data_IF_137436871802
#
_entry.id   IF_137436871802
#
_cell.length_a   1.000
_cell.length_b   1.000
_cell.length_c   1.000
_cell.angle_alpha   90.00
_cell.angle_beta   90.00
_cell.angle_gamma   90.00
#
_symmetry.space_group_name_H-M   'P 1'
#
loop_
_entity.id
_entity.type
_entity.pdbx_description
1 polymer ?
#
# COMPACT_ATOMS: atom_id res chain seq x y z
N UNK A 1 15.32 -5.78 -21.07
CA UNK A 1 15.73 -6.85 -20.15
C UNK A 1 15.12 -7.12 -18.50
N UNK A 2 14.66 -7.97 -18.29
CA UNK A 2 14.49 -8.21 -16.70
C UNK A 2 15.12 -9.44 -16.30
N UNK A 3 16.10 -9.24 -14.44
CA UNK A 3 16.78 -9.98 -14.40
C UNK A 3 17.24 -9.42 -12.86
N UNK A 4 17.48 -10.16 -11.86
CA UNK A 4 17.22 -11.68 -11.37
C UNK A 4 16.20 -12.01 -10.19
N UNK A 5 15.50 -12.45 -9.94
CA UNK A 5 14.82 -13.08 -8.89
C UNK A 5 15.50 -13.03 -7.15
N UNK A 6 15.70 -12.51 -6.27
CA UNK A 6 16.36 -12.63 -5.01
C UNK A 6 15.11 -13.33 -3.61
N UNK A 7 15.89 -14.34 -3.28
CA UNK A 7 14.71 -14.72 -2.39
C UNK A 7 15.24 -13.99 -0.93
N UNK A 8 14.02 -13.38 -0.23
CA UNK A 8 14.20 -13.02 0.88
C UNK A 8 13.69 -13.56 2.05
N UNK A 9 14.42 -13.31 2.52
CA UNK A 9 14.34 -13.68 4.46
C UNK A 9 13.46 -12.62 5.97
N UNK A 10 12.66 -13.38 5.58
CA UNK A 10 11.59 -12.79 6.98
C UNK A 10 12.14 -12.65 8.02
N UNK A 11 12.56 -11.54 8.77
CA UNK A 11 12.44 -11.49 9.90
C UNK A 11 11.54 -11.93 11.15
N UNK A 12 12.87 -13.16 12.32
CA UNK A 12 11.51 -13.25 13.27
C UNK A 12 10.55 -12.13 14.00
N UNK A 13 9.47 -12.60 14.22
CA UNK A 13 8.63 -11.62 14.57
C UNK A 13 7.68 -10.59 13.64
N UNK A 14 7.79 -10.54 12.01
CA UNK A 14 7.54 -10.13 11.09
C UNK A 14 5.94 -10.84 10.71
N UNK A 15 5.14 -10.28 10.63
CA UNK A 15 3.78 -10.79 10.08
C UNK A 15 3.64 -11.49 8.87
N UNK A 16 3.29 -12.52 9.09
CA UNK A 16 3.72 -13.40 7.77
C UNK A 16 3.41 -12.92 6.77
N UNK A 17 3.68 -12.94 5.60
CA UNK A 17 3.24 -13.04 3.84
C UNK A 17 2.18 -13.76 4.27
N UNK A 18 0.51 -13.60 3.83
CA UNK A 18 -0.62 -14.42 3.53
C UNK A 18 -0.09 -15.82 2.28
N UNK A 19 1.04 -15.31 1.22
CA UNK A 19 1.41 -16.09 0.27
C UNK A 19 2.99 -16.23 -0.29
N UNK A 20 3.73 -16.90 0.87
CA UNK A 20 5.38 -16.57 0.40
C UNK A 20 5.98 -17.20 -0.59
N UNK A 21 5.18 -17.75 -1.39
CA UNK A 21 5.44 -17.59 -3.07
C UNK A 21 5.34 -16.90 -4.00
N UNK A 22 4.80 -15.63 -3.28
CA UNK A 22 4.86 -14.25 -4.23
C UNK A 22 6.13 -13.36 -3.97
N UNK A 23 6.85 -13.11 -5.63
CA UNK A 23 7.69 -12.25 -5.89
C UNK A 23 7.11 -10.69 -5.43
N UNK A 24 8.09 -10.17 -4.60
CA UNK A 24 8.29 -8.61 -4.56
C UNK A 24 8.69 -7.83 -5.67
N UNK A 25 7.57 -7.21 -6.82
CA UNK A 25 7.98 -6.75 -7.77
C UNK A 25 7.85 -5.15 -7.98
N UNK A 26 7.71 -4.18 -6.80
CA UNK A 26 7.79 -2.85 -6.78
C UNK A 26 7.54 -2.91 -5.43
N UNK A 27 8.39 -1.71 -4.61
CA UNK A 27 8.09 -0.67 -2.74
C UNK A 27 8.35 0.12 -3.69
N UNK A 28 7.28 1.08 -3.28
CA UNK A 28 7.00 3.21 -3.28
C UNK A 28 6.98 3.29 -1.82
N UNK A 29 8.08 3.95 -1.65
CA UNK A 29 8.39 4.77 -0.43
C UNK A 29 7.92 6.01 -0.14
N UNK A 30 7.33 6.42 1.35
CA UNK A 30 6.83 7.93 1.24
C UNK A 30 5.80 8.54 0.55
N UNK A 31 5.10 7.57 -0.45
CA UNK A 31 4.04 7.96 -1.10
C UNK A 31 3.21 9.21 -0.62
N UNK A 32 3.39 10.23 -1.01
CA UNK A 32 2.26 11.24 -0.17
C UNK A 32 0.71 11.03 0.25
N UNK A 33 0.41 11.60 0.44
CA UNK A 33 -1.21 11.24 1.39
C UNK A 33 -1.99 12.72 1.82
N UNK A 34 -3.00 13.22 1.28
CA UNK A 34 -3.21 14.29 1.27
C UNK A 34 -4.33 14.26 2.75
N UNK A 35 -4.35 15.39 2.85
CA UNK A 35 -4.87 15.66 4.90
C UNK A 35 -6.62 15.45 4.15
N UNK A 36 -6.95 14.63 5.80
CA UNK A 36 -8.96 14.28 5.62
C UNK A 36 -9.17 15.94 5.49
N UNK A 37 -10.61 15.71 4.63
CA UNK A 37 -11.22 17.07 4.73
C UNK A 37 -12.19 17.44 6.01
N UNK A 38 -12.44 16.09 7.04
CA UNK A 38 -13.22 16.15 8.12
C UNK A 38 -12.59 15.05 9.30
N UNK A 39 -13.05 15.19 10.31
CA UNK A 39 -12.77 14.23 11.56
C UNK A 39 -13.66 12.88 10.56
N UNK A 40 -13.13 12.14 10.90
CA UNK A 40 -13.56 10.62 10.36
C UNK A 40 -13.93 10.23 8.83
N UNK A 41 -13.09 11.34 7.81
CA UNK A 41 -13.26 11.18 6.61
C UNK A 41 -12.10 10.45 6.01
N UNK A 42 -12.30 9.54 5.12
CA UNK A 42 -11.15 8.74 4.65
C UNK A 42 -10.55 9.35 3.37
N UNK A 43 -9.06 9.09 3.42
CA UNK A 43 -8.60 9.72 2.27
C UNK A 43 -8.20 8.56 1.10
N UNK A 44 -8.22 9.51 -0.20
CA UNK A 44 -8.28 8.39 -1.11
C UNK A 44 -6.99 8.95 -1.82
N UNK A 45 -5.77 8.19 -2.09
CA UNK A 45 -4.59 7.96 -2.92
C UNK A 45 -4.95 7.62 -4.23
N UNK A 46 -4.75 8.13 -5.76
CA UNK A 46 -4.76 7.11 -6.49
C UNK A 46 -3.25 7.08 -7.23
N UNK A 47 -3.15 5.44 -6.97
CA UNK A 47 -1.06 5.38 -7.08
C UNK A 47 -1.35 4.93 -8.87
N UNK A 48 -0.62 5.55 -9.68
CA UNK A 48 -0.59 5.26 -11.51
C UNK A 48 0.45 5.42 -11.90
N UNK A 49 0.59 4.85 -13.16
CA UNK A 49 1.80 4.67 -14.21
C UNK A 49 2.72 3.72 -13.48
N UNK A 50 1.84 2.63 -12.98
CA UNK A 50 2.65 1.34 -12.61
C UNK A 50 2.53 0.41 -14.01
N UNK A 51 2.82 -0.56 -14.34
CA UNK A 51 2.92 -1.96 -14.75
C UNK A 51 2.99 -2.82 -14.42
N UNK A 52 1.97 -3.46 -14.00
CA UNK A 52 1.47 -4.76 -12.85
C UNK A 52 0.86 -5.70 -13.87
N UNK A 53 0.94 -7.06 -13.03
CA UNK A 53 0.33 -8.34 -13.77
C UNK A 53 -0.77 -8.15 -13.54
N UNK A 54 -1.54 -9.16 -14.33
CA UNK A 54 -2.94 -9.57 -14.22
C UNK A 54 -3.68 -9.60 -12.69
N UNK A 55 -2.60 -9.99 -12.16
CA UNK A 55 -2.71 -10.21 -10.64
C UNK A 55 -2.15 -10.43 -9.54
N UNK A 56 -2.34 -9.38 -8.39
CA UNK A 56 -1.06 -8.86 -7.52
C UNK A 56 -1.40 -8.61 -6.56
N UNK A 57 -0.89 -8.88 -5.30
CA UNK A 57 -1.23 -8.17 -4.25
C UNK A 57 -0.46 -6.53 -3.71
N UNK A 58 -1.35 -6.23 -2.67
CA UNK A 58 -0.90 -4.84 -2.10
C UNK A 58 -1.08 -4.91 -0.80
N UNK A 59 0.38 -4.60 -0.29
CA UNK A 59 0.85 -4.13 1.26
C UNK A 59 0.90 -2.70 1.29
N UNK A 60 0.05 -2.00 1.90
CA UNK A 60 -0.02 -0.75 2.69
C UNK A 60 0.47 -0.49 3.80
N UNK A 61 1.65 0.36 3.88
CA UNK A 61 1.94 0.83 5.23
C UNK A 61 1.66 2.37 5.51
N UNK A 62 0.93 2.59 6.38
CA UNK A 62 0.28 3.86 6.80
C UNK A 62 1.65 4.29 7.72
N UNK A 63 2.16 5.85 7.75
CA UNK A 63 2.73 6.13 8.73
C UNK A 63 2.05 7.11 9.84
N UNK A 64 0.58 7.13 9.59
CA UNK A 64 -0.18 8.13 10.58
C UNK A 64 -1.28 6.61 10.77
N UNK A 65 -2.17 6.79 11.99
CA UNK A 65 -3.05 6.00 12.87
C UNK A 65 -4.26 5.80 11.77
N UNK A 66 -4.34 4.94 10.42
CA UNK A 66 -5.53 5.06 9.75
C UNK A 66 -5.39 3.47 9.70
N UNK A 67 -6.63 3.25 8.74
CA UNK A 67 -6.60 1.59 8.17
C UNK A 67 -6.59 1.89 6.84
N UNK A 68 -5.76 1.24 6.05
CA UNK A 68 -5.81 1.20 4.80
C UNK A 68 -6.61 -0.07 3.47
N UNK A 69 -6.70 0.89 3.03
CA UNK A 69 -7.57 -0.28 1.77
C UNK A 69 -6.95 -0.29 0.41
N UNK A 70 -7.13 -1.20 -0.30
CA UNK A 70 -6.95 -1.36 -1.81
C UNK A 70 -8.03 -1.26 -2.84
N UNK A 71 -8.33 -0.59 -3.70
CA UNK A 71 -9.42 -1.09 -4.49
C UNK A 71 -9.19 -0.61 -5.85
N UNK A 72 -9.89 -0.96 -6.80
CA UNK A 72 -9.27 -0.49 -8.07
C UNK A 72 -8.60 -1.03 -8.93
N UNK A 73 -8.14 -2.52 -8.48
CA UNK A 73 -6.81 -2.63 -9.15
C UNK A 73 -6.68 -2.89 -10.42
N UNK A 74 -5.56 -2.63 -11.36
CA UNK A 74 -5.71 -2.80 -12.53
C UNK A 74 -4.05 -3.01 -12.84
N UNK A 75 -3.83 -2.99 -14.50
CA UNK A 75 -2.31 -3.03 -14.70
C UNK A 75 -1.64 -1.86 -14.85
N UNK A 76 -2.60 -0.73 -14.88
CA UNK A 76 -1.82 0.49 -14.62
C UNK A 76 -1.47 0.96 -13.07
N UNK A 77 -2.54 0.50 -12.06
CA UNK A 77 -3.00 1.51 -11.20
C UNK A 77 -3.71 0.90 -9.87
N UNK A 78 -3.99 1.39 -8.80
CA UNK A 78 -4.87 1.37 -7.92
C UNK A 78 -5.32 2.60 -7.03
N UNK A 79 -6.21 2.32 -5.64
CA UNK A 79 -6.50 3.52 -5.34
C UNK A 79 -6.24 2.75 -4.09
N UNK A 80 -5.32 4.17 -3.33
CA UNK A 80 -5.19 3.82 -1.37
C UNK A 80 -6.36 4.06 -0.71
N UNK A 81 -7.08 4.07 -0.14
CA UNK A 81 -7.99 4.35 1.11
C UNK A 81 -7.61 4.59 2.38
N UNK A 82 -7.12 5.69 2.85
CA UNK A 82 -7.10 5.60 4.03
C UNK A 82 -8.06 5.81 5.05
N UNK A 83 -8.71 4.95 6.14
CA UNK A 83 -9.87 5.58 7.35
C UNK A 83 -9.44 5.83 8.84
N UNK A 84 -9.18 6.76 9.03
CA UNK A 84 -9.08 7.30 10.36
C UNK A 84 -9.72 6.04 11.35
N UNK A 85 -8.70 4.99 12.09
CA UNK A 85 -9.18 4.36 13.12
C UNK A 85 -10.13 4.38 13.96
N UNK A 86 -10.15 5.78 14.37
CA UNK A 86 -11.81 6.66 14.89
C UNK A 86 -12.04 7.60 14.41
N UNK A 87 -13.22 7.35 14.15
CA UNK A 87 -14.18 8.31 13.38
C UNK A 87 -14.22 9.77 14.31
N UNK A 88 -13.54 10.51 15.55
CA UNK A 88 -12.39 11.64 15.74
C UNK A 88 -11.97 11.77 15.58
N UNK A 89 -10.83 11.09 14.77
CA UNK A 89 -9.73 11.68 14.09
C UNK A 89 -9.93 12.35 12.72
N UNK A 90 -8.93 12.93 12.39
CA UNK A 90 -8.77 13.64 11.62
C UNK A 90 -7.56 13.35 11.20
N UNK A 91 -7.29 12.93 9.69
CA UNK A 91 -5.72 12.28 8.97
C UNK A 91 -5.07 13.64 8.53
N UNK A 92 -3.71 13.63 9.32
CA UNK A 92 -2.92 14.40 8.73
C UNK A 92 -2.45 14.57 7.18
N UNK A 93 -1.68 15.49 6.35
CA UNK A 93 -0.98 15.22 5.55
C UNK A 93 0.13 14.30 5.70
N UNK A 94 0.17 12.94 5.20
CA UNK A 94 1.57 12.28 5.35
C UNK A 94 1.71 11.13 3.99
N UNK A 95 2.29 10.02 4.80
CA UNK A 95 2.87 9.36 3.54
C UNK A 95 2.21 7.74 4.25
N UNK A 96 2.42 6.87 2.60
CA UNK A 96 2.04 5.86 2.93
C UNK A 96 3.77 4.83 2.50
N UNK A 97 4.19 3.70 2.81
CA UNK A 97 5.07 2.86 2.32
C UNK A 97 4.11 1.30 1.40
N UNK A 98 4.68 1.37 0.16
CA UNK A 98 3.56 0.07 -0.55
C UNK A 98 4.37 -0.95 -0.96
N UNK A 99 4.29 -1.79 -0.77
CA UNK A 99 4.71 -3.34 -1.47
C UNK A 99 3.82 -3.96 -2.40
N UNK A 100 4.42 -4.17 -3.15
CA UNK A 100 3.71 -4.79 -4.34
C UNK A 100 4.23 -6.39 -4.89
N UNK A 101 3.26 -7.44 -4.59
CA UNK A 101 3.51 -8.79 -4.93
C UNK A 101 2.44 -9.47 -5.93
N UNK A 102 3.28 -10.64 -6.95
CA UNK A 102 2.83 -11.19 -7.97
C UNK A 102 2.90 -12.67 -7.42
#
# INVERSE_FOLDING_TARGET
MNLPVHTLDVAPGSNPLAQPDRVLIALLEGVATAAGGSAGAAVVTAIAGLQLPASYAVQVTPNQDATAFVSGKTNTGFNVTLNPRLAANTLAAGTVDIAIFA
#
